data_IF_366987268807
#
_entry.id   IF_366987268807
#
_cell.length_a   1.000
_cell.length_b   1.000
_cell.length_c   1.000
_cell.angle_alpha   90.00
_cell.angle_beta   90.00
_cell.angle_gamma   90.00
#
_symmetry.space_group_name_H-M   'P 1'
#
loop_
_entity.id
_entity.type
_entity.pdbx_description
1 polymer ?
#
# COMPACT_ATOMS: atom_id res chain seq x y z
N UNK A 1 -14.07 -49.28 51.90
CA UNK A 1 -13.07 -48.26 51.54
C UNK A 1 -13.83 -47.82 50.44
N UNK A 2 -14.83 -46.05 50.35
CA UNK A 2 -15.13 -45.63 49.31
C UNK A 2 -13.96 -44.64 48.38
N UNK A 3 -12.98 -44.83 47.29
CA UNK A 3 -12.58 -43.93 46.71
C UNK A 3 -13.17 -42.80 45.94
N UNK A 4 -13.27 -41.62 46.28
CA UNK A 4 -13.61 -40.07 45.66
C UNK A 4 -12.87 -40.05 44.53
N UNK A 5 -13.11 -40.28 43.41
CA UNK A 5 -12.64 -39.39 42.11
C UNK A 5 -13.44 -37.83 42.07
N UNK A 6 -11.93 -37.44 42.43
CA UNK A 6 -12.05 -35.56 42.03
C UNK A 6 -12.09 -35.25 40.51
N UNK A 7 -13.39 -34.87 39.88
CA UNK A 7 -12.89 -34.50 38.81
C UNK A 7 -12.52 -33.21 39.09
N UNK A 8 -11.31 -32.63 38.37
CA UNK A 8 -10.84 -31.31 38.40
C UNK A 8 -11.05 -30.72 36.59
N UNK A 9 -12.37 -29.98 36.48
CA UNK A 9 -12.81 -29.28 35.22
C UNK A 9 -12.60 -28.25 35.06
N UNK A 10 -11.34 -28.60 34.30
CA UNK A 10 -10.43 -27.41 33.33
C UNK A 10 -11.72 -26.39 32.73
N UNK A 11 -12.01 -25.39 33.45
CA UNK A 11 -12.65 -24.16 32.70
C UNK A 11 -11.48 -23.71 31.43
N UNK A 12 -11.67 -23.50 30.36
CA UNK A 12 -11.16 -23.31 29.40
C UNK A 12 -11.74 -21.74 29.46
N UNK A 13 -11.16 -20.68 29.86
CA UNK A 13 -11.35 -19.22 29.87
C UNK A 13 -10.81 -19.01 28.45
N UNK A 14 -12.26 -19.12 26.93
CA UNK A 14 -11.75 -18.75 25.68
C UNK A 14 -12.25 -17.43 26.29
N UNK A 15 -10.83 -16.71 25.53
CA UNK A 15 -10.73 -14.85 25.67
C UNK A 15 -11.22 -14.38 24.40
N UNK A 16 -12.89 -14.52 24.06
CA UNK A 16 -12.56 -14.12 22.58
C UNK A 16 -12.46 -12.44 22.47
N UNK A 17 -11.15 -12.41 21.80
CA UNK A 17 -10.71 -11.04 21.29
C UNK A 17 -11.64 -10.80 20.23
N UNK A 18 -12.27 -9.56 20.79
CA UNK A 18 -13.07 -8.84 19.84
C UNK A 18 -12.45 -8.10 18.77
N UNK A 19 -12.17 -8.95 17.15
CA UNK A 19 -11.45 -8.26 16.55
C UNK A 19 -12.31 -7.54 16.47
N UNK A 20 -12.48 -6.13 16.39
CA UNK A 20 -11.99 -4.46 15.87
C UNK A 20 -11.92 -4.98 15.01
N UNK A 21 -12.86 -4.89 13.89
CA UNK A 21 -13.12 -5.12 12.28
C UNK A 21 -12.59 -3.75 11.65
N UNK A 22 -11.01 -3.26 11.60
CA UNK A 22 -10.65 -2.72 11.05
C UNK A 22 -10.89 -2.71 9.41
N UNK A 23 -11.48 -1.03 8.91
CA UNK A 23 -12.28 -1.23 7.76
C UNK A 23 -11.85 -0.75 6.61
N UNK A 24 -10.33 -0.70 6.48
CA UNK A 24 -9.80 -0.22 5.12
C UNK A 24 -9.16 -1.99 4.95
N UNK A 25 -8.14 -2.06 3.83
CA UNK A 25 -7.80 -3.10 3.12
C UNK A 25 -5.90 -2.72 3.17
N UNK A 26 -5.68 -4.36 4.08
CA UNK A 26 -4.05 -3.99 4.48
C UNK A 26 -3.24 -5.48 3.68
N UNK A 27 -2.32 -4.53 2.67
CA UNK A 27 -1.86 -5.16 1.74
C UNK A 27 -0.14 -4.84 1.64
N UNK A 28 0.83 -4.94 0.75
CA UNK A 28 1.90 -4.48 0.50
C UNK A 28 2.23 -3.78 -1.08
N UNK A 29 3.04 -3.11 -1.02
CA UNK A 29 3.43 -2.27 -2.22
C UNK A 29 4.71 -3.49 -2.53
N UNK A 30 4.66 -3.55 -3.90
CA UNK A 30 5.35 -5.21 -4.21
C UNK A 30 6.48 -4.52 -3.77
N UNK A 31 6.96 -3.42 -4.40
CA UNK A 31 8.80 -2.77 -4.16
C UNK A 31 8.84 -3.06 -3.01
N UNK A 32 8.47 -3.13 -1.93
CA UNK A 32 9.10 -3.78 -0.78
C UNK A 32 10.08 -5.14 -1.08
N UNK A 33 9.15 -5.67 -2.26
CA UNK A 33 10.22 -6.96 -2.38
C UNK A 33 10.88 -6.91 -3.57
N UNK A 34 11.42 -5.63 -3.98
CA UNK A 34 11.60 -5.43 -5.53
C UNK A 34 13.46 -6.16 -6.14
N UNK A 35 13.69 -6.95 -4.81
CA UNK A 35 14.77 -7.77 -5.18
C UNK A 35 14.52 -9.40 -5.56
N UNK A 36 13.11 -9.49 -5.72
CA UNK A 36 12.42 -10.90 -5.57
C UNK A 36 11.53 -10.70 -7.04
N UNK A 37 11.14 -11.98 -7.66
CA UNK A 37 10.19 -12.29 -8.78
C UNK A 37 8.91 -11.71 -7.76
N UNK A 38 7.89 -11.12 -9.10
CA UNK A 38 6.26 -11.55 -9.02
C UNK A 38 6.13 -12.76 -7.49
N UNK A 39 6.76 -13.61 -8.19
CA UNK A 39 6.19 -15.36 -8.50
C UNK A 39 6.52 -15.21 -6.37
N UNK A 40 7.81 -15.14 -6.18
CA UNK A 40 8.09 -15.01 -4.98
C UNK A 40 7.60 -13.68 -3.85
N UNK A 41 7.38 -12.80 -4.81
CA UNK A 41 6.63 -11.92 -3.58
C UNK A 41 5.35 -12.38 -3.12
N UNK A 42 4.57 -13.27 -3.99
CA UNK A 42 3.12 -13.75 -3.53
C UNK A 42 3.59 -14.97 -2.70
N UNK A 43 4.24 -15.57 -2.25
CA UNK A 43 4.75 -16.31 -1.20
C UNK A 43 4.96 -15.50 -0.04
N UNK A 44 5.84 -14.32 -0.12
CA UNK A 44 5.81 -13.58 1.16
C UNK A 44 4.47 -12.98 1.58
N UNK A 45 3.89 -12.58 0.92
CA UNK A 45 2.80 -11.99 1.29
C UNK A 45 2.01 -13.28 1.79
N UNK A 46 1.76 -14.35 1.54
CA UNK A 46 1.11 -15.51 2.15
C UNK A 46 1.62 -15.97 3.31
N UNK A 47 2.98 -15.56 3.77
CA UNK A 47 3.93 -15.67 4.56
C UNK A 47 3.60 -14.83 5.57
N UNK A 48 2.96 -13.53 5.04
CA UNK A 48 2.57 -12.11 6.41
C UNK A 48 1.30 -12.38 6.19
N UNK A 49 0.36 -13.20 5.90
CA UNK A 49 -1.25 -13.28 5.82
C UNK A 49 -1.85 -11.99 5.11
N UNK A 50 -1.05 -11.26 4.23
CA UNK A 50 -1.40 -10.35 3.36
C UNK A 50 -2.18 -11.02 2.08
N UNK A 51 -3.05 -10.51 2.22
CA UNK A 51 -4.49 -10.99 0.84
C UNK A 51 -4.44 -9.71 -0.41
N UNK A 52 -3.95 -8.57 -0.46
CA UNK A 52 -4.31 -7.43 -1.21
C UNK A 52 -2.26 -6.97 -1.33
N UNK A 53 -2.16 -6.83 -2.95
CA UNK A 53 -1.30 -5.99 -3.28
C UNK A 53 -1.24 -5.01 -4.32
N UNK A 54 -0.42 -3.75 -4.06
CA UNK A 54 -0.05 -2.97 -4.76
C UNK A 54 1.35 -3.44 -6.02
N UNK A 55 0.93 -3.49 -7.54
CA UNK A 55 2.10 -4.04 -8.16
C UNK A 55 2.80 -2.73 -8.84
N UNK A 56 3.96 -2.75 -8.50
CA UNK A 56 5.03 -1.52 -9.12
C UNK A 56 5.26 -2.16 -10.71
N UNK A 57 5.59 -1.37 -11.38
CA UNK A 57 6.14 -2.08 -12.65
C UNK A 57 7.56 -1.77 -12.84
N UNK A 58 7.74 -3.12 -13.92
CA UNK A 58 9.44 -3.69 -14.10
C UNK A 58 9.41 -4.29 -12.83
N UNK A 59 8.62 -4.98 -12.22
CA UNK A 59 9.15 -6.22 -11.47
C UNK A 59 9.18 -7.39 -12.26
N UNK A 60 10.26 -8.35 -12.15
CA UNK A 60 10.18 -9.61 -12.81
C UNK A 60 9.27 -10.32 -12.37
N UNK A 61 8.72 -11.38 -13.32
CA UNK A 61 7.23 -11.69 -12.79
C UNK A 61 7.59 -13.13 -12.62
N UNK A 62 9.30 -13.59 -12.74
CA UNK A 62 9.80 -15.02 -12.21
C UNK A 62 9.57 -16.39 -12.78
N UNK A 63 9.07 -17.45 -11.92
CA UNK A 63 9.27 -18.75 -12.73
C UNK A 63 7.72 -18.84 -13.89
N UNK A 64 7.84 -19.55 -15.07
CA UNK A 64 7.21 -19.60 -15.87
C UNK A 64 6.69 -18.56 -16.59
N UNK A 65 7.35 -17.19 -16.43
CA UNK A 65 7.93 -16.42 -17.38
C UNK A 65 8.34 -15.94 -18.00
N UNK A 66 9.38 -16.55 -18.08
CA UNK A 66 10.47 -15.99 -19.03
C UNK A 66 11.17 -14.77 -17.96
N UNK A 67 11.66 -13.85 -19.22
CA UNK A 67 12.31 -12.10 -18.93
C UNK A 67 10.98 -11.42 -18.56
N UNK A 68 9.74 -11.61 -18.63
CA UNK A 68 9.08 -10.91 -18.68
C UNK A 68 8.83 -10.07 -17.14
N UNK A 69 8.38 -8.74 -17.03
CA UNK A 69 8.41 -8.04 -16.35
C UNK A 69 6.88 -7.83 -16.00
N UNK A 70 6.82 -7.18 -14.98
CA UNK A 70 4.98 -6.29 -14.73
C UNK A 70 4.89 -5.04 -15.13
N UNK A 71 4.12 -5.30 -16.12
CA UNK A 71 4.37 -3.35 -17.00
C UNK A 71 2.68 -3.92 -17.62
N UNK A 72 2.25 -2.53 -18.02
CA UNK A 72 0.62 -1.91 -18.30
C UNK A 72 0.69 -2.00 -19.58
N UNK A 73 2.09 -2.97 -20.32
CA UNK A 73 1.96 -3.01 -21.70
C UNK A 73 2.04 -4.88 -21.98
N UNK A 74 1.88 -5.55 -20.63
CA UNK A 74 1.95 -6.68 -20.61
C UNK A 74 0.85 -7.52 -21.77
N UNK A 75 0.97 -8.28 -22.56
CA UNK A 75 -0.21 -9.27 -23.74
C UNK A 75 -1.06 -9.50 -22.62
N UNK A 76 -2.46 -9.87 -22.74
CA UNK A 76 -3.30 -10.29 -22.85
C UNK A 76 -3.47 -11.85 -22.09
N UNK A 77 -2.72 -12.85 -22.37
CA UNK A 77 -2.15 -14.51 -22.30
C UNK A 77 -0.95 -14.20 -20.78
N UNK A 78 -0.14 -13.29 -20.65
CA UNK A 78 0.49 -12.75 -19.64
C UNK A 78 -0.47 -12.27 -18.36
N UNK A 79 -0.98 -11.07 -18.70
CA UNK A 79 -2.25 -10.64 -17.93
C UNK A 79 -2.83 -11.71 -16.84
N UNK A 80 -3.56 -12.41 -18.01
CA UNK A 80 -4.77 -13.88 -17.36
C UNK A 80 -3.56 -14.77 -16.43
N UNK A 81 -2.36 -15.24 -17.29
CA UNK A 81 -1.26 -15.83 -16.10
C UNK A 81 -1.10 -15.70 -14.30
N UNK A 82 -0.88 -14.07 -14.94
CA UNK A 82 -0.38 -13.18 -13.37
C UNK A 82 -2.25 -13.69 -12.53
N UNK A 83 -2.59 -13.10 -13.22
CA UNK A 83 -3.86 -13.24 -12.45
C UNK A 83 -4.37 -14.70 -11.63
N UNK A 84 -4.21 -15.53 -12.94
CA UNK A 84 -4.63 -16.93 -12.05
C UNK A 84 -3.11 -17.28 -11.09
N UNK A 85 -2.62 -16.86 -10.85
CA UNK A 85 -1.13 -17.36 -10.49
C UNK A 85 -1.35 -16.22 -8.87
N UNK A 86 -1.90 -14.86 -8.98
CA UNK A 86 -2.40 -14.27 -7.87
C UNK A 86 -4.03 -15.06 -6.98
N UNK A 87 -4.51 -15.68 -7.78
CA UNK A 87 -5.71 -16.09 -7.25
C UNK A 87 -5.23 -17.79 -6.82
N UNK A 88 -4.71 -18.19 -7.35
CA UNK A 88 -3.92 -19.72 -6.66
C UNK A 88 -3.09 -19.40 -4.86
N UNK A 89 -2.71 -18.29 -5.32
CA UNK A 89 -2.05 -17.49 -3.77
C UNK A 89 -3.25 -17.07 -2.87
N UNK A 90 -4.25 -16.92 -3.13
CA UNK A 90 -5.54 -16.00 -2.35
C UNK A 90 -4.73 -14.63 -2.24
N UNK A 91 -4.31 -13.94 -3.40
CA UNK A 91 -3.98 -12.82 -3.32
C UNK A 91 -4.75 -12.16 -4.50
N UNK A 92 -5.12 -11.02 -4.07
CA UNK A 92 -6.24 -9.98 -5.11
C UNK A 92 -5.15 -8.87 -5.63
N UNK A 93 -4.65 -8.82 -6.89
CA UNK A 93 -4.12 -7.02 -7.20
C UNK A 93 -5.08 -6.04 -6.97
N UNK A 94 -4.63 -5.17 -6.25
CA UNK A 94 -6.48 -4.44 -6.76
C UNK A 94 -5.46 -2.84 -6.32
N UNK A 95 -4.19 -2.54 -6.20
CA UNK A 95 -3.22 -0.91 -7.24
C UNK A 95 -2.48 -1.98 -7.95
N UNK A 96 -2.04 -0.57 -8.99
CA UNK A 96 -0.64 -0.62 -9.49
C UNK A 96 -0.20 1.00 -9.59
N UNK A 97 1.38 1.11 -9.47
CA UNK A 97 1.93 2.14 -9.25
C UNK A 97 3.28 1.66 -8.46
N UNK A 98 4.29 2.83 -8.55
CA UNK A 98 3.91 4.59 -8.80
C UNK A 98 4.11 4.49 -9.97
N UNK A 99 2.89 5.14 -10.81
CA UNK A 99 3.09 5.52 -12.55
C UNK A 99 2.80 6.81 -12.81
N UNK A 100 4.40 7.01 -13.63
CA UNK A 100 4.00 8.30 -14.58
C UNK A 100 4.18 7.99 -16.09
N UNK A 101 2.61 8.41 -16.95
CA UNK A 101 2.83 8.27 -17.86
C UNK A 101 3.44 9.85 -18.96
N UNK A 102 3.89 9.47 -19.73
CA UNK A 102 4.75 10.27 -20.98
C UNK A 102 3.62 11.22 -21.37
N UNK A 103 2.33 11.19 -22.17
CA UNK A 103 1.45 11.12 -22.69
C UNK A 103 -0.20 10.36 -22.54
N UNK A 104 -0.67 10.78 -23.67
CA UNK A 104 -1.91 10.42 -23.30
C UNK A 104 -1.79 8.95 -23.62
N UNK A 105 -2.06 8.05 -24.95
CA UNK A 105 -1.86 7.29 -25.08
C UNK A 105 -1.22 5.39 -24.10
N UNK A 106 -0.09 6.59 -22.95
CA UNK A 106 0.14 5.56 -22.15
C UNK A 106 -0.74 5.47 -20.66
N UNK A 107 -1.51 6.82 -20.48
CA UNK A 107 -2.64 6.90 -20.13
C UNK A 107 -3.86 5.89 -20.39
N UNK A 108 -4.60 6.19 -21.28
CA UNK A 108 -5.01 5.00 -21.70
C UNK A 108 -5.34 3.74 -21.36
N UNK A 109 -3.76 3.62 -22.12
CA UNK A 109 -3.10 1.93 -21.85
C UNK A 109 -3.24 1.65 -20.82
N UNK A 110 -2.70 2.33 -19.94
CA UNK A 110 -3.23 2.15 -18.12
C UNK A 110 -4.10 1.48 -17.68
N UNK A 111 -5.08 2.48 -17.80
CA UNK A 111 -6.29 2.34 -17.48
C UNK A 111 -7.09 0.71 -18.02
N UNK A 112 -6.51 0.90 -19.53
CA UNK A 112 -7.65 -0.52 -20.39
C UNK A 112 -6.64 -1.24 -18.98
N UNK A 113 -5.40 -1.68 -19.20
CA UNK A 113 -4.71 -2.62 -18.35
C UNK A 113 -5.47 -3.03 -16.83
N UNK A 114 -5.44 -1.97 -16.21
CA UNK A 114 -6.27 -1.64 -14.90
C UNK A 114 -7.00 -2.09 -14.81
N UNK A 115 -8.18 -2.02 -15.68
CA UNK A 115 -9.54 -2.87 -16.07
C UNK A 115 -9.52 -4.43 -16.17
N UNK A 116 -8.76 -4.60 -17.09
CA UNK A 116 -8.06 -6.52 -17.74
C UNK A 116 -7.82 -7.02 -16.47
N UNK A 117 -7.26 -6.10 -15.46
CA UNK A 117 -6.21 -7.16 -14.46
C UNK A 117 -7.55 -7.15 -13.33
N UNK A 118 -8.66 -6.36 -13.35
CA UNK A 118 -9.33 -5.94 -12.00
C UNK A 118 -8.80 -5.03 -10.96
N UNK A 119 -7.44 -4.17 -11.57
CA UNK A 119 -7.73 -3.07 -10.77
C UNK A 119 -8.08 -2.25 -10.08
N UNK A 120 -8.52 -1.99 -9.17
CA UNK A 120 -9.32 -0.47 -8.73
C UNK A 120 -9.00 1.02 -8.34
N UNK A 121 -7.42 0.56 -8.15
CA UNK A 121 -7.10 2.10 -7.84
C UNK A 121 -5.44 2.04 -8.78
N UNK A 122 -5.21 3.20 -8.95
CA UNK A 122 -4.08 3.43 -10.08
C UNK A 122 -3.43 4.32 -8.82
N UNK A 123 -2.57 4.66 -8.35
CA UNK A 123 -1.19 5.22 -8.16
C UNK A 123 -0.48 5.86 -8.62
N UNK A 124 -0.45 6.82 -9.10
CA UNK A 124 0.72 7.90 -9.71
C UNK A 124 0.58 9.16 -9.33
N UNK A 125 1.81 9.64 -10.09
CA UNK A 125 2.33 11.27 -10.01
C UNK A 125 1.80 11.77 -11.70
N UNK A 126 0.72 12.06 -11.79
CA UNK A 126 0.56 12.64 -13.36
C UNK A 126 1.53 14.17 -13.62
N UNK A 127 1.57 14.36 -14.38
CA UNK A 127 1.59 15.65 -15.59
C UNK A 127 1.04 16.66 -14.99
N UNK A 128 0.58 17.86 -14.21
CA UNK A 128 -0.34 18.77 -14.45
C UNK A 128 -1.01 18.96 -15.08
N UNK A 129 -0.70 18.98 -16.70
CA UNK A 129 -1.14 19.01 -18.06
C UNK A 129 -2.38 17.78 -17.96
N UNK A 130 -1.89 16.75 -17.24
CA UNK A 130 -2.78 15.33 -17.51
C UNK A 130 -3.88 15.34 -16.79
N UNK A 131 -3.90 15.96 -15.62
CA UNK A 131 -4.80 16.23 -14.68
C UNK A 131 -6.38 15.75 -15.27
N UNK A 132 -6.61 16.78 -15.95
CA UNK A 132 -8.11 16.56 -16.40
C UNK A 132 -8.34 14.85 -17.35
N UNK A 133 -7.30 14.99 -18.05
CA UNK A 133 -7.50 13.33 -19.09
C UNK A 133 -7.34 12.39 -18.06
N UNK A 134 -6.91 12.60 -16.84
CA UNK A 134 -7.04 11.45 -15.94
C UNK A 134 -8.26 11.53 -14.99
N UNK A 135 -8.55 12.30 -14.71
CA UNK A 135 -9.93 12.26 -13.92
C UNK A 135 -10.97 11.77 -14.86
N UNK A 136 -10.91 12.13 -16.38
CA UNK A 136 -11.80 11.59 -17.30
C UNK A 136 -11.97 10.32 -17.59
N UNK A 137 -10.62 9.62 -17.37
CA UNK A 137 -10.42 8.21 -17.61
C UNK A 137 -10.74 7.47 -16.43
N UNK A 138 -10.42 8.23 -14.97
CA UNK A 138 -10.57 7.74 -13.77
C UNK A 138 -12.27 7.57 -13.67
N UNK A 139 -13.19 7.86 -13.92
CA UNK A 139 -14.78 8.32 -14.05
C UNK A 139 -15.45 7.46 -15.26
N UNK A 140 -14.70 7.56 -16.52
CA UNK A 140 -15.00 6.36 -17.59
C UNK A 140 -15.21 5.01 -17.33
N UNK A 141 -13.37 4.53 -16.51
CA UNK A 141 -13.06 3.22 -16.49
C UNK A 141 -14.05 2.60 -15.02
N UNK A 142 -14.49 3.33 -14.44
CA UNK A 142 -14.94 3.22 -12.43
C UNK A 142 -13.71 2.88 -11.71
N UNK A 143 -12.71 3.43 -11.95
CA UNK A 143 -10.91 3.23 -11.54
C UNK A 143 -10.34 4.61 -10.15
N UNK A 144 -10.65 4.25 -9.18
CA UNK A 144 -10.13 5.27 -8.22
C UNK A 144 -8.15 5.81 -8.74
N UNK A 145 -7.87 7.14 -8.55
CA UNK A 145 -6.78 7.59 -8.97
C UNK A 145 -6.00 7.88 -7.59
N UNK A 146 -5.03 7.54 -7.02
CA UNK A 146 -4.57 8.02 -5.70
C UNK A 146 -3.04 8.68 -6.37
N UNK A 147 -2.98 10.27 -6.06
CA UNK A 147 -2.00 11.36 -6.27
C UNK A 147 -0.80 10.90 -4.89
N UNK A 148 0.12 10.04 -5.47
CA UNK A 148 1.54 9.85 -4.79
C UNK A 148 2.50 11.24 -4.44
N UNK A 149 3.28 11.03 -3.33
CA UNK A 149 4.06 12.09 -3.05
C UNK A 149 5.69 11.82 -3.00
N UNK A 150 5.98 11.77 -3.80
CA UNK A 150 7.58 11.51 -3.80
C UNK A 150 8.44 12.78 -3.21
N UNK A 151 9.65 12.23 -2.59
CA UNK A 151 10.16 13.88 -2.42
C UNK A 151 10.60 15.20 -3.41
N UNK A 152 10.89 16.14 -2.88
CA UNK A 152 11.27 17.71 -3.94
C UNK A 152 12.47 16.27 -5.08
N UNK A 153 12.26 16.62 -6.12
CA UNK A 153 11.49 18.25 -6.73
C UNK A 153 10.02 17.54 -7.52
N UNK A 154 9.49 16.28 -6.87
CA UNK A 154 8.14 15.46 -7.27
C UNK A 154 7.14 17.44 -7.00
N UNK A 155 6.18 17.27 -7.95
CA UNK A 155 5.16 18.56 -7.57
C UNK A 155 4.54 18.41 -6.44
N UNK A 156 4.04 17.09 -6.40
CA UNK A 156 3.28 16.60 -5.43
C UNK A 156 3.83 16.35 -3.84
N UNK A 157 5.33 16.47 -3.55
CA UNK A 157 5.97 16.27 -2.07
C UNK A 157 5.14 16.99 -0.94
N UNK A 158 4.73 17.69 -1.04
CA UNK A 158 3.85 18.42 -0.17
C UNK A 158 2.09 18.27 0.10
N UNK A 159 1.56 17.72 1.27
CA UNK A 159 0.22 17.59 1.14
C UNK A 159 -0.65 18.80 0.43
N UNK A 160 -0.49 20.40 0.43
CA UNK A 160 -1.04 21.20 -0.08
C UNK A 160 -1.25 20.98 -1.48
N UNK A 161 0.29 20.24 -2.34
CA UNK A 161 0.13 20.61 -3.57
C UNK A 161 -0.94 19.89 -3.74
N UNK A 162 -0.59 18.71 -3.44
CA UNK A 162 -1.92 17.33 -3.49
C UNK A 162 -2.97 17.61 -3.85
N UNK A 163 -3.80 18.71 -2.56
CA UNK A 163 -5.09 18.62 -2.34
C UNK A 163 -5.54 20.32 -3.39
N UNK A 164 -5.01 21.32 -3.99
CA UNK A 164 -4.72 22.02 -4.86
C UNK A 164 -5.04 21.37 -6.35
N UNK A 165 -3.80 20.27 -6.53
CA UNK A 165 -4.37 19.42 -7.38
C UNK A 165 -5.68 18.56 -8.14
N UNK A 166 -6.36 18.46 -6.40
CA UNK A 166 -7.22 17.57 -6.06
C UNK A 166 -8.76 18.99 -6.43
N UNK A 167 -8.87 20.41 -6.56
CA UNK A 167 -9.87 20.79 -5.84
C UNK A 167 -10.71 21.06 -7.17
N UNK A 168 -12.22 20.89 -7.07
CA UNK A 168 -13.13 20.63 -7.98
C UNK A 168 -13.08 19.61 -8.77
N UNK A 169 -12.05 18.34 -8.59
CA UNK A 169 -12.33 17.22 -9.45
C UNK A 169 -12.84 16.27 -8.53
N UNK A 170 -13.23 15.07 -9.54
CA UNK A 170 -14.35 13.82 -9.18
C UNK A 170 -13.22 13.04 -7.84
N UNK A 171 -14.34 12.10 -7.19
CA UNK A 171 -14.11 11.91 -5.96
C UNK A 171 -13.49 10.75 -6.57
N UNK A 172 -12.92 10.44 -7.24
CA UNK A 172 -12.46 9.26 -7.76
C UNK A 172 -10.78 9.56 -7.64
N UNK A 173 -10.78 10.88 -7.48
CA UNK A 173 -8.75 11.27 -7.73
C UNK A 173 -9.28 11.62 -5.76
N UNK A 174 -7.65 11.02 -5.79
CA UNK A 174 -7.63 11.40 -3.90
C UNK A 174 -6.06 11.12 -3.94
N UNK A 175 -5.76 10.66 -2.66
CA UNK A 175 -4.64 11.33 -1.80
C UNK A 175 -3.95 9.63 -1.53
N UNK A 176 -2.48 9.39 -2.35
CA UNK A 176 -1.82 8.10 -1.72
C UNK A 176 -0.62 8.78 -0.93
N UNK A 177 -1.08 8.40 0.28
CA UNK A 177 0.21 9.16 1.21
C UNK A 177 1.16 8.26 1.63
N UNK A 178 2.00 9.14 0.74
CA UNK A 178 3.81 8.30 1.46
C UNK A 178 4.11 8.92 2.79
N UNK A 179 3.45 8.40 4.12
CA UNK A 179 3.91 8.82 4.98
C UNK A 179 5.21 9.16 5.49
N UNK A 180 6.33 8.36 4.92
CA UNK A 180 7.77 8.28 5.72
C UNK A 180 8.12 9.22 4.27
N UNK A 181 7.94 9.71 3.51
CA UNK A 181 8.67 10.63 2.49
C UNK A 181 7.90 11.92 2.80
N UNK A 182 6.78 12.17 3.29
CA UNK A 182 6.10 13.13 4.52
C UNK A 182 7.02 13.61 5.20
N UNK A 183 7.59 12.97 6.04
CA UNK A 183 8.59 12.69 7.24
C UNK A 183 9.96 13.15 6.85
N UNK A 184 10.40 12.67 5.56
CA UNK A 184 11.57 13.03 5.48
C UNK A 184 11.83 14.53 4.58
N UNK A 185 10.61 14.71 4.42
CA UNK A 185 10.37 16.37 3.60
C UNK A 185 9.89 17.69 4.99
N UNK A 186 10.38 16.97 6.17
CA UNK A 186 9.73 17.60 7.31
C UNK A 186 8.35 18.00 7.62
N UNK A 187 7.72 17.24 6.79
CA UNK A 187 6.03 17.40 6.90
C UNK A 187 5.47 16.48 8.50
N UNK A 188 4.29 16.57 9.07
CA UNK A 188 3.78 16.36 9.83
C UNK A 188 3.33 15.19 9.50
N UNK A 189 3.20 14.12 9.36
CA UNK A 189 2.23 12.76 8.78
C UNK A 189 0.72 12.88 9.66
N UNK A 190 1.06 13.19 10.50
CA UNK A 190 -0.26 13.33 10.88
C UNK A 190 -1.22 14.07 10.69
N UNK A 191 -0.83 15.13 10.98
CA UNK A 191 -1.59 16.85 9.93
C UNK A 191 -1.89 16.56 8.78
N UNK A 192 -0.77 15.72 7.95
CA UNK A 192 -1.26 15.45 6.64
C UNK A 192 -2.11 14.56 6.11
N UNK A 193 -2.50 13.84 6.83
CA UNK A 193 -3.40 12.70 6.90
C UNK A 193 -4.66 13.13 7.64
N UNK A 194 -4.75 14.33 8.15
CA UNK A 194 -5.91 14.81 8.60
C UNK A 194 -6.66 15.62 7.33
N UNK A 195 -5.40 16.60 7.23
CA UNK A 195 -6.11 17.54 5.87
C UNK A 195 -6.59 16.56 4.79
N UNK A 196 -5.77 15.51 4.39
CA UNK A 196 -6.35 14.46 3.21
C UNK A 196 -7.72 14.19 3.48
N UNK A 197 -8.06 13.64 4.59
CA UNK A 197 -9.20 13.55 5.11
C UNK A 197 -10.20 12.31 3.96
N UNK A 198 -11.21 12.57 3.90
CA UNK A 198 -12.29 11.83 2.71
C UNK A 198 -11.32 11.67 1.41
N UNK A 199 -10.26 12.56 0.93
CA UNK A 199 -9.58 12.50 -0.09
C UNK A 199 -8.85 11.24 -0.15
N UNK A 200 -8.41 10.57 0.88
CA UNK A 200 -7.59 9.63 1.28
C UNK A 200 -7.48 8.46 0.58
N UNK A 201 -7.17 7.73 -0.41
CA UNK A 201 -7.49 6.52 -1.18
C UNK A 201 -6.71 5.39 -0.90
N UNK A 202 -5.12 5.68 -0.47
CA UNK A 202 -4.25 4.71 -0.79
C UNK A 202 -3.22 5.16 0.82
N UNK A 203 -2.35 4.87 1.50
CA UNK A 203 -0.93 4.92 2.03
C UNK A 203 0.06 4.03 1.30
N UNK A 204 0.66 4.21 1.15
CA UNK A 204 2.74 3.52 1.61
C UNK A 204 2.66 3.81 2.95
N UNK A 205 2.36 3.01 3.56
CA UNK A 205 2.75 3.14 5.22
C UNK A 205 3.99 2.57 5.81
N UNK A 206 4.62 3.47 6.24
CA UNK A 206 5.80 3.11 6.87
C UNK A 206 6.54 4.01 8.07
N UNK A 207 7.62 3.70 9.12
CA UNK A 207 8.10 4.35 9.46
C UNK A 207 9.34 4.73 9.60
N UNK A 208 9.70 5.56 9.55
CA UNK A 208 11.61 5.61 9.47
C UNK A 208 12.58 6.27 11.00
N UNK A 209 13.70 5.96 10.58
CA UNK A 209 14.91 6.31 11.36
C UNK A 209 14.85 7.58 12.38
N UNK A 210 14.91 8.05 13.12
CA UNK A 210 14.96 9.63 13.37
C UNK A 210 16.56 10.33 13.02
N UNK A 211 16.70 11.25 11.89
CA UNK A 211 17.87 11.49 11.27
C UNK A 211 19.15 11.54 12.26
N UNK A 212 20.11 11.02 11.98
CA UNK A 212 21.42 10.84 12.84
C UNK A 212 22.43 11.23 12.02
N UNK A 213 23.39 11.74 13.13
CA UNK A 213 24.65 12.96 12.26
C UNK A 213 25.65 12.16 11.07
N UNK A 214 25.38 12.58 10.30
CA UNK A 214 26.63 11.83 9.02
C UNK A 214 25.76 10.77 8.17
N UNK A 215 24.34 10.32 8.64
CA UNK A 215 23.74 9.86 7.93
C UNK A 215 22.98 10.46 7.26
N UNK A 216 23.06 10.29 5.71
CA UNK A 216 22.49 10.81 4.57
C UNK A 216 20.97 10.32 4.27
N UNK A 217 20.94 9.32 4.57
CA UNK A 217 19.69 8.66 4.27
C UNK A 217 18.62 8.49 5.78
N UNK A 218 17.33 8.44 5.92
CA UNK A 218 16.61 7.52 7.18
C UNK A 218 16.11 6.58 6.50
N UNK A 219 16.28 5.36 6.66
CA UNK A 219 15.97 4.60 6.26
C UNK A 219 14.32 3.69 6.78
N UNK A 220 13.81 2.73 6.55
CA UNK A 220 12.76 2.33 7.29
C UNK A 220 12.98 1.50 8.64
N UNK A 221 12.19 1.46 9.37
CA UNK A 221 12.51 0.83 10.94
C UNK A 221 11.21 0.30 10.96
N UNK A 222 11.38 -0.71 12.29
CA UNK A 222 9.60 -1.21 12.51
C UNK A 222 8.59 -0.26 13.23
N UNK A 223 7.84 -0.32 12.57
CA UNK A 223 6.64 1.13 13.30
C UNK A 223 6.18 0.36 14.47
N UNK A 224 6.57 1.90 15.03
CA UNK A 224 6.60 2.47 16.70
C UNK A 224 7.80 2.74 17.01
N UNK A 225 8.87 2.03 16.38
CA UNK A 225 10.02 2.75 16.62
C UNK A 225 10.94 4.28 16.25
N UNK A 226 10.01 4.40 15.30
CA UNK A 226 10.67 5.49 14.04
C UNK A 226 9.93 6.82 14.81
N UNK A 227 10.15 7.23 14.08
CA UNK A 227 9.91 9.49 14.28
C UNK A 227 8.46 9.76 13.41
N UNK A 228 7.58 8.81 12.49
CA UNK A 228 6.13 9.08 12.21
C UNK A 228 5.30 9.47 13.11
N UNK A 229 5.33 9.44 14.36
CA UNK A 229 3.77 8.80 15.19
C UNK A 229 2.71 7.62 14.53
N UNK A 230 3.44 6.14 14.52
CA UNK A 230 2.79 5.55 13.88
C UNK A 230 0.85 4.72 14.47
N UNK A 231 1.16 5.30 16.42
CA UNK A 231 0.00 4.90 17.00
C UNK A 231 -1.10 6.13 16.66
N UNK A 232 -0.41 7.78 16.13
CA UNK A 232 -1.53 9.38 16.39
C UNK A 232 -1.55 8.46 14.40
N UNK A 233 -1.09 8.17 13.98
CA UNK A 233 -1.50 7.76 12.73
C UNK A 233 -2.71 7.02 12.40
N UNK A 234 -2.40 5.84 13.09
CA UNK A 234 -3.61 5.24 13.11
C UNK A 234 -4.63 5.17 13.56
N UNK A 235 -5.06 6.37 14.55
CA UNK A 235 -6.13 7.48 15.19
C UNK A 235 -6.43 8.33 14.47
N UNK A 236 -5.82 8.64 13.56
CA UNK A 236 -6.11 9.58 12.65
C UNK A 236 -7.19 8.56 11.26
N UNK A 237 -6.30 7.69 10.79
CA UNK A 237 -7.14 6.89 10.26
C UNK A 237 -8.68 6.32 10.60
N UNK A 238 -8.78 6.22 11.77
CA UNK A 238 -9.94 5.40 12.69
C UNK A 238 -10.64 6.39 12.36
N UNK A 239 -10.32 8.35 12.88
CA UNK A 239 -11.05 8.84 13.11
C UNK A 239 -12.28 9.21 11.60
N UNK A 240 -11.32 9.68 10.71
CA UNK A 240 -11.97 9.90 9.20
C UNK A 240 -12.52 8.62 8.42
N UNK A 241 -12.63 7.44 9.24
CA UNK A 241 -13.32 6.37 8.99
C UNK A 241 -12.75 5.63 7.55
N UNK A 242 -11.45 5.81 7.58
CA UNK A 242 -10.78 5.24 6.35
C UNK A 242 -11.23 3.59 6.15
N UNK A 243 -11.17 3.52 4.40
CA UNK A 243 -11.74 2.14 3.85
C UNK A 243 -10.79 1.91 2.81
N UNK A 244 -9.77 2.66 2.15
CA UNK A 244 -8.89 2.67 1.16
C UNK A 244 -8.24 1.26 1.45
N UNK A 245 -6.93 1.42 0.54
CA UNK A 245 -5.39 0.42 0.75
C UNK A 245 -4.67 1.23 1.67
N UNK A 246 -4.24 0.33 2.87
CA UNK A 246 -3.14 0.64 3.31
C UNK A 246 -2.02 -0.54 2.82
N UNK A 247 -1.28 -0.27 2.16
CA UNK A 247 -0.26 -0.66 1.51
C UNK A 247 1.21 -0.40 2.39
N UNK A 248 1.33 -1.71 2.87
CA UNK A 248 3.49 -1.55 3.92
C UNK A 248 4.12 -1.83 2.43
N UNK A 249 5.10 -0.51 2.83
CA UNK A 249 6.15 -0.01 1.93
C UNK A 249 7.05 -0.62 3.02
N UNK A 250 8.16 -1.16 2.93
CA UNK A 250 9.38 -1.43 4.16
C UNK A 250 10.65 -1.50 3.36
N UNK A 251 10.80 -0.30 2.95
CA UNK A 251 12.29 -0.26 1.72
C UNK A 251 13.99 -0.08 2.75
N UNK A 252 13.79 -1.39 3.55
CA UNK A 252 15.17 -1.64 4.28
C UNK A 252 15.32 -3.21 4.39
N UNK A 253 16.49 -3.96 4.93
CA UNK A 253 16.32 -5.10 5.01
C UNK A 253 16.48 -5.89 3.70
N UNK A 254 15.95 -5.81 2.52
CA UNK A 254 15.73 -5.74 1.20
C UNK A 254 15.71 -7.44 0.82
N UNK A 255 17.11 -8.09 1.46
CA UNK A 255 16.99 -9.83 1.65
C UNK A 255 16.16 -10.32 2.33
N UNK A 256 16.10 -9.66 3.51
CA UNK A 256 15.15 -10.67 5.06
C UNK A 256 14.42 -9.40 5.63
N UNK A 257 13.03 -8.61 4.75
CA UNK A 257 12.53 -7.86 5.25
C UNK A 257 11.18 -8.49 6.14
N UNK A 258 11.01 -9.74 5.75
CA UNK A 258 10.03 -10.43 6.72
C UNK A 258 9.48 -10.38 8.40
N UNK A 259 10.78 -10.60 8.80
CA UNK A 259 10.95 -10.24 10.73
C UNK A 259 10.37 -9.30 10.85
N UNK A 260 11.29 -8.21 10.13
CA UNK A 260 10.71 -6.51 10.58
C UNK A 260 9.11 -6.57 10.06
N UNK A 261 8.28 -6.03 8.75
CA UNK A 261 7.28 -6.26 8.48
C UNK A 261 5.91 -6.90 9.49
N UNK A 262 6.75 -8.12 9.97
CA UNK A 262 5.48 -9.29 11.21
C UNK A 262 5.47 -8.28 12.27
N UNK A 263 6.29 -7.95 12.54
CA UNK A 263 6.82 -6.84 14.11
C UNK A 263 5.71 -5.33 13.47
N UNK A 264 5.87 -5.07 12.24
CA UNK A 264 4.93 -3.97 11.80
C UNK A 264 4.07 -4.18 11.71
N UNK A 265 3.06 -5.48 11.07
CA UNK A 265 2.27 -5.95 11.35
C UNK A 265 1.53 -6.02 12.61
N UNK A 266 2.13 -6.43 14.19
CA UNK A 266 1.84 -6.18 15.45
C UNK A 266 2.01 -5.62 15.99
N UNK A 267 2.50 -4.25 15.55
CA UNK A 267 2.04 -3.09 16.10
C UNK A 267 1.06 -2.76 15.97
N UNK A 268 0.99 -2.47 14.45
CA UNK A 268 -0.69 -2.15 13.78
C UNK A 268 -2.12 -2.58 14.70
N UNK A 269 -1.90 -4.35 15.24
CA UNK A 269 -2.97 -4.65 15.69
C UNK A 269 -2.62 -4.65 17.23
N UNK A 270 -1.95 -4.07 17.75
CA UNK A 270 -2.01 -3.84 19.13
C UNK A 270 -2.87 -2.36 19.35
N UNK A 271 -2.19 -1.27 18.12
CA UNK A 271 -2.91 -0.17 18.04
C UNK A 271 -4.67 -0.11 17.58
N UNK A 272 -4.91 -1.01 16.73
CA UNK A 272 -6.27 -1.10 16.77
C UNK A 272 -7.74 -1.31 17.43
#
# INVERSE_FOLDING_TARGET
MRTYLLLLALCAVSVSCDKTTCTWKTGAQSYTFHKFTFVETLDKLQTLGLQYVEVYYGQRLGEGFGEQRMDFRMDGDVQTKVLNLAKTKNVTIIASGVVICENEQEWEQLFRFAKDMGISLITCEPKPEHLDLVEKLADQYQIDVAIHNHPQPSNYWHPDSVMTALEGRSQRMGVCADVGHWKREGVNPVKALEQAGSRLKSLHFKDIKAPEEGEEEQHDVIWGTGVCDVPAMLQVLKNINFSGLMSIEYEYNWDNSIPDIQKCLETMFQNL
#
